data_IF_100911188349
#
_entry.id   IF_100911188349
#
_cell.length_a   1.000
_cell.length_b   1.000
_cell.length_c   1.000
_cell.angle_alpha   90.00
_cell.angle_beta   90.00
_cell.angle_gamma   90.00
#
_symmetry.space_group_name_H-M   'P 1'
#
loop_
_entity.id
_entity.type
_entity.pdbx_description
1 polymer ?
#
# COMPACT_ATOMS: atom_id res chain seq x y z
N UNK A 1 -22.78 -24.15 6.69
CA UNK A 1 -21.29 -23.84 6.21
C UNK A 1 -21.68 -22.21 5.47
N UNK A 2 -20.67 -21.42 6.13
CA UNK A 2 -21.22 -19.57 5.95
C UNK A 2 -20.23 -19.70 4.25
N UNK A 3 -21.32 -19.13 3.75
CA UNK A 3 -20.89 -18.74 2.21
C UNK A 3 -19.46 -17.64 2.16
N UNK A 4 -18.69 -17.66 1.33
CA UNK A 4 -17.48 -17.06 0.59
C UNK A 4 -17.96 -15.53 1.02
N UNK A 5 -17.76 -14.43 1.03
CA UNK A 5 -18.11 -12.98 1.11
C UNK A 5 -18.15 -12.61 -0.65
N UNK A 6 -17.02 -13.60 -1.59
CA UNK A 6 -17.30 -13.22 -2.56
C UNK A 6 -18.71 -13.67 -3.40
N UNK A 7 -19.15 -14.78 -3.02
CA UNK A 7 -20.68 -14.90 -3.12
C UNK A 7 -21.71 -14.25 -2.46
N UNK A 8 -21.56 -13.78 -1.71
CA UNK A 8 -22.75 -12.32 -1.24
C UNK A 8 -22.34 -11.15 -1.89
N UNK A 9 -21.35 -10.53 -2.47
CA UNK A 9 -20.47 -9.55 -2.70
C UNK A 9 -21.08 -9.82 -4.69
N UNK A 10 -21.13 -10.98 -5.16
CA UNK A 10 -21.88 -11.24 -6.65
C UNK A 10 -22.96 -10.80 -6.77
N UNK A 11 -24.22 -10.79 -5.38
CA UNK A 11 -25.13 -10.32 -5.38
C UNK A 11 -25.89 -8.89 -5.41
N UNK A 12 -24.77 -8.37 -5.39
CA UNK A 12 -24.50 -6.60 -5.34
C UNK A 12 -24.47 -5.95 -6.02
N UNK A 13 -24.46 -4.88 -7.01
CA UNK A 13 -24.37 -4.01 -8.30
C UNK A 13 -22.90 -4.09 -8.37
N UNK A 14 -22.39 -4.57 -9.60
CA UNK A 14 -20.81 -5.17 -10.09
C UNK A 14 -20.00 -3.07 -9.70
N UNK A 15 -20.65 -2.82 -9.94
CA UNK A 15 -19.96 -1.14 -10.19
C UNK A 15 -19.68 -0.33 -8.50
N UNK A 16 -21.26 -0.84 -7.68
CA UNK A 16 -21.10 -0.08 -6.26
C UNK A 16 -20.04 -0.64 -5.73
N UNK A 17 -19.75 -2.78 -5.87
CA UNK A 17 -18.39 -3.22 -5.14
C UNK A 17 -17.06 -2.98 -6.01
N UNK A 18 -16.71 -2.53 -7.05
CA UNK A 18 -15.64 -2.04 -7.90
C UNK A 18 -15.23 -0.86 -6.82
N UNK A 19 -15.99 0.32 -6.89
CA UNK A 19 -15.78 1.70 -6.55
C UNK A 19 -15.51 1.22 -4.85
N UNK A 20 -16.14 0.95 -3.81
CA UNK A 20 -15.71 0.28 -2.73
C UNK A 20 -14.30 -0.50 -2.32
N UNK A 21 -13.95 -2.00 -3.45
CA UNK A 21 -13.21 -1.73 -3.31
C UNK A 21 -11.85 -1.09 -3.62
N UNK A 22 -12.04 0.24 -4.55
CA UNK A 22 -10.95 0.89 -4.52
C UNK A 22 -10.31 2.05 -4.11
N UNK A 23 -11.45 1.87 -3.06
CA UNK A 23 -11.37 2.97 -2.21
C UNK A 23 -10.64 2.28 -0.76
N UNK A 24 -11.14 1.05 -0.62
CA UNK A 24 -10.91 0.32 1.09
C UNK A 24 -9.27 -0.05 0.62
N UNK A 25 -9.01 0.05 -0.96
CA UNK A 25 -7.30 -0.51 -1.30
C UNK A 25 -6.50 0.51 -1.04
N UNK A 26 -6.78 1.55 -1.56
CA UNK A 26 -6.25 3.13 -1.59
C UNK A 26 -6.07 3.05 -0.11
N UNK A 27 -7.03 3.67 1.25
CA UNK A 27 -6.88 3.32 2.34
C UNK A 27 -6.05 2.16 3.18
N UNK A 28 -6.11 1.28 2.84
CA UNK A 28 -5.21 0.27 3.13
C UNK A 28 -3.64 0.74 2.74
N UNK A 29 -3.83 1.39 1.63
CA UNK A 29 -2.26 1.24 1.22
C UNK A 29 -1.16 2.78 2.13
N UNK A 30 -2.27 3.55 2.47
CA UNK A 30 -1.84 5.02 3.32
C UNK A 30 -1.72 4.08 4.59
N UNK A 31 -2.54 3.43 5.40
CA UNK A 31 -2.32 3.01 6.47
C UNK A 31 -1.50 1.92 7.03
N UNK A 32 -0.54 1.16 5.49
CA UNK A 32 0.38 0.16 5.31
C UNK A 32 1.77 0.68 5.56
N UNK A 33 1.92 1.81 4.85
CA UNK A 33 2.93 3.04 5.02
C UNK A 33 3.37 2.60 6.33
N UNK A 34 2.52 3.43 7.30
CA UNK A 34 2.89 3.74 8.72
C UNK A 34 2.96 2.47 9.82
N UNK A 35 2.02 1.75 9.29
CA UNK A 35 1.77 0.06 10.06
C UNK A 35 3.10 -0.67 9.89
N UNK A 36 3.96 -0.10 8.77
CA UNK A 36 4.96 -0.91 8.36
C UNK A 36 5.87 -1.00 9.00
N UNK A 37 6.15 0.46 9.30
CA UNK A 37 7.23 1.56 10.10
C UNK A 37 6.67 1.11 11.51
N UNK A 38 6.05 0.85 11.59
CA UNK A 38 5.43 0.65 12.96
C UNK A 38 5.77 -0.53 13.93
N UNK A 39 5.65 -1.35 12.77
CA UNK A 39 6.02 -2.97 13.09
C UNK A 39 7.39 -3.25 13.78
N UNK A 40 8.21 -1.98 12.74
CA UNK A 40 9.46 -2.36 12.82
C UNK A 40 9.94 -1.55 14.01
N UNK A 41 9.20 -1.04 14.44
CA UNK A 41 9.51 -0.50 15.83
C UNK A 41 10.34 0.93 15.64
N UNK A 42 9.93 1.50 13.98
CA UNK A 42 10.32 2.74 13.90
C UNK A 42 9.53 3.67 13.83
N UNK A 43 9.94 4.58 14.52
CA UNK A 43 9.66 6.38 14.47
C UNK A 43 9.76 6.73 13.53
N UNK A 44 8.85 8.02 13.31
CA UNK A 44 8.48 8.80 11.90
C UNK A 44 10.29 9.59 11.74
N UNK A 45 10.82 10.40 13.38
CA UNK A 45 11.79 10.62 13.08
C UNK A 45 13.36 9.98 12.63
N UNK A 46 13.25 8.18 13.38
CA UNK A 46 13.91 7.57 12.79
C UNK A 46 13.82 7.17 10.85
N UNK A 47 12.75 7.30 10.60
CA UNK A 47 12.57 6.74 9.68
C UNK A 47 12.90 8.02 8.70
N UNK A 48 12.69 9.51 9.06
CA UNK A 48 13.24 10.41 8.58
C UNK A 48 14.99 10.44 8.33
N UNK A 49 16.00 10.70 9.34
CA UNK A 49 16.64 9.82 9.74
C UNK A 49 17.30 8.92 8.82
N UNK A 50 16.98 7.62 8.34
CA UNK A 50 17.21 6.99 7.12
C UNK A 50 16.74 6.86 5.81
N UNK A 51 16.01 8.16 5.92
CA UNK A 51 15.57 8.95 4.69
C UNK A 51 16.64 10.36 4.28
N UNK A 52 17.15 10.49 4.80
CA UNK A 52 17.93 11.90 4.82
C UNK A 52 16.84 13.10 4.66
N UNK A 53 15.80 12.79 5.24
CA UNK A 53 14.92 14.18 5.02
C UNK A 53 14.10 14.54 6.49
N UNK A 54 13.05 15.22 6.24
CA UNK A 54 12.63 16.09 7.61
C UNK A 54 11.21 15.14 8.12
N UNK A 55 10.97 14.97 9.31
CA UNK A 55 9.66 14.05 9.94
C UNK A 55 8.40 14.66 9.51
N UNK A 56 8.38 15.63 9.13
CA UNK A 56 7.87 16.48 8.44
C UNK A 56 7.28 15.73 6.85
N UNK A 57 8.15 15.81 6.22
CA UNK A 57 8.23 14.88 4.78
C UNK A 57 8.17 13.89 5.16
N UNK A 58 8.33 12.46 6.00
CA UNK A 58 8.32 10.98 6.14
C UNK A 58 6.08 11.64 6.58
N UNK A 59 5.86 12.65 7.58
CA UNK A 59 4.79 11.91 7.82
C UNK A 59 3.28 12.68 6.32
N UNK A 60 4.09 13.51 5.16
CA UNK A 60 3.44 14.11 4.01
C UNK A 60 3.73 12.58 3.28
N UNK A 61 4.44 12.00 3.12
CA UNK A 61 4.84 10.73 2.59
C UNK A 61 3.65 9.80 2.93
N UNK A 62 3.53 9.47 4.13
CA UNK A 62 2.38 8.33 4.93
C UNK A 62 1.53 9.30 4.37
N UNK A 63 0.87 10.24 4.72
CA UNK A 63 -0.26 10.92 4.05
C UNK A 63 -0.93 10.37 2.50
N UNK A 64 0.45 10.45 1.69
CA UNK A 64 0.04 10.31 0.15
C UNK A 64 -0.07 9.44 -0.29
N UNK A 65 -0.36 7.71 0.20
CA UNK A 65 -0.05 6.85 -0.30
C UNK A 65 -0.87 6.62 -1.52
N UNK A 66 -2.18 7.24 -1.87
CA UNK A 66 -2.10 7.09 -2.96
C UNK A 66 -1.58 8.40 -4.57
N UNK A 67 -1.06 9.16 -3.89
CA UNK A 67 -0.23 10.07 -4.87
C UNK A 67 1.30 10.19 -4.72
N UNK A 68 1.80 9.09 -3.80
CA UNK A 68 3.25 8.99 -4.09
C UNK A 68 3.38 8.64 -5.36
N UNK A 69 4.83 8.77 -5.54
CA UNK A 69 5.94 8.47 -6.68
C UNK A 69 6.14 7.18 -6.02
N UNK A 70 6.21 6.33 -7.26
CA UNK A 70 7.02 5.24 -7.09
C UNK A 70 8.28 5.12 -6.80
N UNK A 71 9.38 6.25 -7.31
CA UNK A 71 10.65 6.41 -6.54
C UNK A 71 10.68 6.27 -5.28
N UNK A 72 9.76 7.40 -5.09
CA UNK A 72 9.91 7.52 -3.00
C UNK A 72 9.24 6.28 -2.33
N UNK A 73 8.46 5.22 -3.09
CA UNK A 73 7.86 4.54 -2.41
C UNK A 73 8.61 3.61 -2.37
N UNK A 74 9.84 3.08 -3.30
CA UNK A 74 10.56 2.31 -3.14
C UNK A 74 11.89 2.40 -2.19
N UNK A 75 12.39 4.33 -2.42
CA UNK A 75 13.17 4.75 -1.28
C UNK A 75 12.83 4.53 0.19
N UNK A 76 11.51 4.49 0.20
CA UNK A 76 10.34 4.38 1.71
C UNK A 76 11.04 2.99 2.43
N UNK A 77 10.47 2.06 1.16
CA UNK A 77 10.76 0.71 2.10
C UNK A 77 12.53 0.14 1.91
N UNK A 78 12.95 0.02 0.80
CA UNK A 78 14.36 -0.04 0.99
C UNK A 78 14.88 0.53 2.46
N UNK A 79 14.36 1.83 2.53
CA UNK A 79 15.21 2.35 4.09
C UNK A 79 14.94 1.51 5.37
N UNK A 80 13.62 0.87 5.56
CA UNK A 80 13.35 -0.14 6.57
C UNK A 80 13.77 -1.53 5.77
N UNK A 81 14.90 -1.30 4.85
CA UNK A 81 15.33 -2.92 4.95
C UNK A 81 14.45 -3.88 4.44
N UNK A 82 13.28 -3.59 3.42
CA UNK A 82 12.47 -3.84 2.56
C UNK A 82 12.91 -3.90 1.17
N UNK A 83 12.38 -4.41 0.55
CA UNK A 83 12.34 -4.30 -1.22
C UNK A 83 10.72 -4.26 -1.73
N UNK A 84 10.87 -3.44 -2.38
CA UNK A 84 9.57 -2.66 -3.15
C UNK A 84 9.56 -3.86 -4.40
N UNK A 85 8.22 -4.91 -4.84
CA UNK A 85 7.97 -5.48 -5.94
C UNK A 85 6.55 -5.22 -6.13
N UNK A 86 5.87 -5.09 -7.18
CA UNK A 86 4.67 -4.71 -7.63
C UNK A 86 4.37 -6.02 -8.48
N UNK A 87 3.16 -6.35 -8.25
CA UNK A 87 2.46 -7.37 -9.13
C UNK A 87 1.16 -6.93 -9.47
N UNK A 88 1.12 -7.51 -10.79
CA UNK A 88 0.16 -7.11 -11.96
C UNK A 88 -0.84 -8.34 -12.31
N UNK A 89 -1.94 -8.10 -12.09
CA UNK A 89 -2.78 -9.31 -12.18
C UNK A 89 -3.69 -9.13 -13.12
N UNK A 90 -3.84 -9.88 -14.38
CA UNK A 90 -4.87 -9.40 -15.40
C UNK A 90 -5.53 -10.56 -14.88
N UNK A 91 -6.99 -10.32 -16.57
CA UNK A 91 -8.54 -11.03 -15.96
C UNK A 91 -8.14 -12.51 -16.38
N UNK A 92 -7.38 -12.96 -17.14
CA UNK A 92 -7.27 -14.32 -17.44
C UNK A 92 -6.58 -15.30 -15.89
N UNK A 93 -6.47 -14.42 -14.98
CA UNK A 93 -5.49 -15.26 -13.77
C UNK A 93 -4.35 -15.10 -13.67
N UNK A 94 -3.49 -14.73 -15.08
CA UNK A 94 -2.36 -14.41 -14.75
C UNK A 94 -1.34 -13.50 -13.79
N UNK A 95 -0.37 -13.40 -13.60
CA UNK A 95 0.44 -12.46 -13.18
C UNK A 95 1.89 -12.14 -13.28
N UNK A 96 1.89 -10.89 -13.58
CA UNK A 96 3.09 -10.57 -13.70
C UNK A 96 4.06 -9.37 -12.50
N UNK A 97 4.86 -10.23 -11.76
CA UNK A 97 5.83 -9.66 -11.23
C UNK A 97 6.96 -9.02 -11.16
N UNK A 98 7.22 -7.34 -11.03
CA UNK A 98 8.17 -6.47 -11.28
C UNK A 98 8.73 -6.13 -10.08
N UNK A 99 10.51 -5.98 -10.09
CA UNK A 99 11.25 -5.83 -9.47
C UNK A 99 11.43 -4.32 -9.58
N UNK A 100 11.74 -3.64 -8.71
CA UNK A 100 12.27 -2.07 -8.36
C UNK A 100 13.27 -1.71 -8.34
#
# INVERSE_FOLDING_TARGET
MAKPLNELLNKVNPEVVQAAKEQAELEILELRLSMLREQLELSQVEMAHRLGISQPSVANLEKRGQEIKLSSLKRYVEAMGGKLTVDVQFPDGRHIGMNF
#
